data_IF_417899779255
#
_entry.id   IF_417899779255
#
_cell.length_a   1.000
_cell.length_b   1.000
_cell.length_c   1.000
_cell.angle_alpha   90.00
_cell.angle_beta   90.00
_cell.angle_gamma   90.00
#
_symmetry.space_group_name_H-M   'P 1'
#
loop_
_entity.id
_entity.type
_entity.pdbx_description
1 polymer ?
#
# COMPACT_ATOMS: atom_id res chain seq x y z
N UNK A 1 20.43 -10.40 25.42
CA UNK A 1 19.70 -9.49 24.82
C UNK A 1 19.65 -9.56 23.44
N UNK A 2 17.86 -9.22 22.92
CA UNK A 2 17.86 -9.08 21.80
C UNK A 2 18.68 -7.73 21.21
N UNK A 3 18.79 -8.16 19.78
CA UNK A 3 19.01 -6.78 18.69
C UNK A 3 17.77 -5.99 18.45
N UNK A 4 18.01 -4.33 18.86
CA UNK A 4 17.17 -3.08 18.53
C UNK A 4 16.36 -4.17 16.90
N UNK A 5 15.06 -3.75 16.90
CA UNK A 5 14.33 -4.44 15.31
C UNK A 5 14.02 -3.11 14.26
N UNK A 6 14.34 -2.63 13.66
CA UNK A 6 13.80 -1.87 12.73
C UNK A 6 12.71 -2.23 11.96
N UNK A 7 11.18 -1.29 11.67
CA UNK A 7 10.11 -1.33 11.66
C UNK A 7 9.74 -0.20 10.52
N UNK A 8 9.52 -0.86 8.88
CA UNK A 8 9.19 0.08 8.37
C UNK A 8 8.43 -0.30 6.98
N UNK A 9 7.52 0.69 6.86
CA UNK A 9 6.42 0.80 5.88
C UNK A 9 6.63 1.23 5.22
N UNK A 10 6.65 1.04 3.53
CA UNK A 10 6.58 1.75 2.24
C UNK A 10 5.87 1.66 1.32
N UNK A 11 5.07 2.19 0.42
CA UNK A 11 4.44 2.11 -0.56
C UNK A 11 4.85 2.25 -2.04
N UNK A 12 4.59 1.15 -2.71
CA UNK A 12 5.42 1.07 -3.93
C UNK A 12 3.86 1.21 -4.81
N UNK A 13 4.40 0.89 -6.11
CA UNK A 13 3.64 1.17 -7.02
C UNK A 13 2.10 -0.11 -7.08
N UNK A 14 2.73 -1.24 -6.39
CA UNK A 14 1.73 -2.27 -7.06
C UNK A 14 1.63 -3.03 -5.65
N UNK A 15 2.55 -2.94 -5.03
CA UNK A 15 2.59 -3.25 -3.24
C UNK A 15 2.67 -2.14 -2.37
N UNK A 16 2.27 -2.61 -1.25
CA UNK A 16 2.54 -2.58 0.11
C UNK A 16 3.48 -3.45 0.97
N UNK A 17 5.15 -2.62 1.59
CA UNK A 17 5.98 -3.62 1.93
C UNK A 17 5.74 -3.10 3.45
N UNK A 18 5.23 -3.58 4.65
CA UNK A 18 5.79 -3.61 5.86
C UNK A 18 7.23 -4.57 6.21
N UNK A 19 8.03 -4.26 6.29
CA UNK A 19 9.39 -5.02 7.23
C UNK A 19 9.62 -5.01 8.17
N UNK A 20 10.56 -5.86 8.99
CA UNK A 20 10.65 -5.89 10.61
C UNK A 20 12.35 -6.45 10.17
N UNK A 21 13.25 -6.08 11.02
CA UNK A 21 14.56 -6.40 10.55
C UNK A 21 15.07 -6.57 11.71
N UNK A 22 16.18 -6.97 12.19
CA UNK A 22 17.10 -6.47 13.37
C UNK A 22 18.24 -5.67 13.13
N UNK A 23 19.03 -5.12 13.91
CA UNK A 23 20.32 -4.02 13.49
C UNK A 23 21.11 -5.24 13.01
N UNK A 24 22.01 -4.71 12.14
CA UNK A 24 22.77 -5.17 11.48
C UNK A 24 24.07 -5.82 11.57
N UNK A 25 24.91 -6.67 12.31
CA UNK A 25 25.86 -6.98 12.86
C UNK A 25 27.05 -8.07 11.69
N UNK A 26 28.28 -7.52 10.70
CA UNK A 26 29.27 -7.94 11.23
C UNK A 26 29.05 -9.37 10.75
N UNK A 27 29.17 -10.39 10.08
CA UNK A 27 29.23 -11.76 10.30
C UNK A 27 28.10 -12.48 11.05
N UNK A 28 27.15 -12.38 11.33
CA UNK A 28 25.97 -12.09 12.20
C UNK A 28 24.69 -12.45 11.46
N UNK A 29 23.67 -13.46 11.13
CA UNK A 29 22.49 -12.95 10.49
C UNK A 29 21.49 -12.51 10.89
N UNK A 30 20.48 -11.68 10.09
CA UNK A 30 19.47 -10.94 10.37
C UNK A 30 18.88 -11.17 9.63
N UNK A 31 17.50 -11.64 10.27
CA UNK A 31 16.31 -12.61 9.40
C UNK A 31 15.47 -11.28 9.50
N UNK A 32 14.61 -11.20 8.33
CA UNK A 32 13.75 -10.06 7.89
C UNK A 32 12.28 -10.64 8.24
N UNK A 33 11.37 -10.06 8.69
CA UNK A 33 9.92 -10.34 8.44
C UNK A 33 9.54 -9.41 7.67
N UNK A 34 9.14 -9.46 6.00
CA UNK A 34 9.33 -8.81 5.27
C UNK A 34 7.26 -9.05 4.26
N UNK A 35 6.35 -8.66 5.02
CA UNK A 35 5.35 -8.43 4.43
C UNK A 35 5.14 -7.64 3.06
N UNK A 36 4.22 -8.38 2.16
CA UNK A 36 3.53 -7.57 1.01
C UNK A 36 2.51 -7.60 0.77
N UNK A 37 1.65 -6.62 0.68
CA UNK A 37 0.25 -6.77 0.57
C UNK A 37 0.45 -5.92 -1.31
N UNK A 38 -1.04 -6.67 -2.04
CA UNK A 38 -0.70 -5.90 -2.98
C UNK A 38 -1.79 -4.81 -2.95
N UNK A 39 -1.63 -4.20 -3.51
CA UNK A 39 -2.24 -2.63 -3.85
C UNK A 39 -3.71 -2.39 -4.41
N UNK A 40 -3.78 -3.08 -5.51
CA UNK A 40 -5.02 -3.56 -6.47
C UNK A 40 -6.36 -4.47 -5.29
N UNK A 41 -5.62 -5.18 -4.87
CA UNK A 41 -6.75 -5.96 -3.99
C UNK A 41 -6.72 -6.28 -1.82
N UNK A 42 -5.59 -5.81 -2.07
CA UNK A 42 -5.40 -6.00 -0.38
C UNK A 42 -4.94 -7.18 -0.03
N UNK A 43 -4.42 -7.92 -0.64
CA UNK A 43 -4.46 -9.57 -0.61
C UNK A 43 -3.06 -9.38 -0.54
N UNK A 44 -2.25 -10.57 0.13
CA UNK A 44 -0.75 -10.97 0.17
C UNK A 44 -0.39 -11.47 -0.67
N UNK A 45 0.81 -10.82 -1.64
CA UNK A 45 1.33 -11.64 -2.64
C UNK A 45 1.81 -13.29 -2.49
N UNK A 46 1.19 -13.82 -3.10
CA UNK A 46 1.48 -15.19 -3.14
C UNK A 46 2.85 -15.78 -4.15
N UNK A 47 3.07 -15.53 -5.24
CA UNK A 47 4.26 -15.77 -5.82
C UNK A 47 5.16 -14.47 -6.03
N UNK A 48 6.28 -14.59 -5.70
CA UNK A 48 7.53 -13.74 -6.24
C UNK A 48 8.65 -14.28 -5.46
N UNK A 49 9.86 -13.66 -5.54
CA UNK A 49 11.06 -13.76 -5.16
C UNK A 49 11.50 -12.55 -4.51
N UNK A 50 11.82 -12.61 -3.04
CA UNK A 50 12.59 -11.41 -2.91
C UNK A 50 13.97 -11.49 -2.66
N UNK A 51 14.38 -10.21 -2.94
CA UNK A 51 15.68 -10.22 -2.39
C UNK A 51 16.15 -9.09 -1.55
N UNK A 52 17.22 -9.25 -0.94
CA UNK A 52 17.67 -8.14 0.26
C UNK A 52 19.12 -7.85 -0.17
N UNK A 53 19.52 -6.51 -0.55
CA UNK A 53 20.66 -5.99 -1.08
C UNK A 53 21.08 -4.57 -0.52
N UNK A 54 22.53 -4.76 -0.04
CA UNK A 54 23.45 -4.12 0.63
C UNK A 54 24.48 -3.55 0.22
N UNK A 55 24.28 -1.91 -0.26
CA UNK A 55 25.49 -1.31 -1.10
C UNK A 55 26.17 -0.60 -0.17
N UNK A 56 27.53 -0.56 -0.04
CA UNK A 56 28.15 0.86 0.85
C UNK A 56 29.31 1.58 -0.87
N UNK A 57 29.72 2.72 -0.44
CA UNK A 57 30.67 2.80 -1.36
C UNK A 57 31.69 2.61 -1.51
N UNK A 58 32.64 1.96 -0.80
CA UNK A 58 33.96 1.22 -0.50
C UNK A 58 33.95 -0.22 -0.76
N UNK A 59 32.97 -0.82 -0.59
CA UNK A 59 32.33 -2.01 -0.44
C UNK A 59 31.70 -3.09 -1.60
N UNK A 60 31.83 -4.21 -1.97
CA UNK A 60 31.14 -4.86 -2.86
C UNK A 60 29.58 -4.63 -2.45
N UNK A 61 28.58 -4.86 -3.46
CA UNK A 61 27.34 -4.98 -2.89
C UNK A 61 27.25 -6.71 -2.39
N UNK A 62 26.42 -6.73 -1.69
CA UNK A 62 25.69 -8.08 -1.00
C UNK A 62 24.45 -8.30 -1.39
N UNK A 63 24.20 -9.40 -1.46
CA UNK A 63 22.89 -10.27 -2.10
C UNK A 63 22.29 -11.24 -1.50
N UNK A 64 21.02 -11.02 -0.54
CA UNK A 64 20.63 -12.71 -0.54
C UNK A 64 19.16 -12.52 -1.03
N UNK A 65 18.64 -13.79 -1.00
CA UNK A 65 17.67 -14.18 -1.67
C UNK A 65 16.38 -15.12 -0.86
N UNK A 66 15.03 -14.54 -0.82
CA UNK A 66 14.28 -15.88 -0.86
C UNK A 66 13.48 -15.97 -2.55
N UNK A 67 13.73 -17.29 -2.70
CA UNK A 67 12.67 -17.66 -4.06
C UNK A 67 11.41 -17.64 -4.05
N UNK A 68 10.78 -17.72 -2.64
CA UNK A 68 9.56 -18.02 -2.33
C UNK A 68 8.96 -17.55 -1.02
N UNK A 69 7.49 -17.02 -1.39
CA UNK A 69 7.56 -16.52 0.35
C UNK A 69 7.32 -17.67 1.31
N UNK A 70 7.72 -17.78 2.66
CA UNK A 70 7.72 -18.68 3.75
C UNK A 70 6.14 -18.99 3.73
N UNK A 71 4.78 -17.85 3.98
CA UNK A 71 4.01 -17.96 3.45
C UNK A 71 3.15 -16.95 3.09
N UNK A 72 1.80 -17.19 2.52
CA UNK A 72 1.42 -16.23 1.56
C UNK A 72 1.61 -15.07 2.20
N UNK A 73 2.63 -13.94 1.62
CA UNK A 73 2.51 -12.62 1.40
C UNK A 73 3.60 -12.41 2.32
N UNK A 74 4.29 -13.48 3.11
CA UNK A 74 5.56 -13.32 4.23
C UNK A 74 6.80 -14.08 3.39
N UNK A 75 7.93 -13.07 3.53
CA UNK A 75 9.04 -13.76 2.89
C UNK A 75 10.07 -13.46 4.24
N UNK A 76 10.90 -14.58 4.31
CA UNK A 76 12.19 -14.51 5.41
C UNK A 76 13.51 -14.60 4.87
N UNK A 77 14.21 -13.48 4.31
CA UNK A 77 15.50 -13.49 3.66
C UNK A 77 15.89 -13.63 5.13
N UNK A 78 17.09 -14.02 4.89
CA UNK A 78 18.30 -13.65 6.35
C UNK A 78 19.16 -13.14 5.49
N UNK A 79 20.15 -11.70 5.55
CA UNK A 79 21.22 -11.31 4.96
C UNK A 79 22.23 -11.26 6.37
N UNK A 80 23.27 -11.64 5.80
CA UNK A 80 24.63 -12.29 6.30
C UNK A 80 25.88 -10.53 6.18
N UNK A 81 25.26 -9.84 6.41
CA UNK A 81 26.85 -8.58 6.27
C UNK A 81 28.06 -9.02 6.29
N UNK A 82 29.40 -8.95 5.75
CA UNK A 82 30.63 -9.04 6.02
C UNK A 82 31.34 -7.93 5.75
N UNK A 83 30.89 -6.73 5.87
CA UNK A 83 31.37 -5.59 6.01
C UNK A 83 30.76 -5.15 6.76
N UNK A 84 31.55 -4.02 7.48
CA UNK A 84 30.68 -3.30 8.74
C UNK A 84 30.66 -1.47 7.83
N UNK A 85 30.46 -0.48 8.78
CA UNK A 85 29.86 1.19 8.11
C UNK A 85 28.33 0.91 7.50
N UNK A 86 28.06 2.05 6.67
CA UNK A 86 26.98 2.80 6.76
C UNK A 86 26.62 2.16 5.22
N UNK A 87 25.62 1.41 5.15
CA UNK A 87 25.20 -0.06 3.78
C UNK A 87 23.81 0.54 3.98
N UNK A 88 23.53 1.09 2.31
CA UNK A 88 22.48 1.44 2.02
C UNK A 88 21.83 0.39 1.67
N UNK A 89 20.35 -0.28 1.88
CA UNK A 89 19.72 -0.95 1.71
C UNK A 89 18.14 -0.65 1.07
N UNK A 90 18.30 -1.77 0.06
CA UNK A 90 17.57 -2.28 -1.15
C UNK A 90 16.58 -3.62 -0.65
N UNK A 91 15.69 -3.27 -1.54
CA UNK A 91 14.83 -4.34 -1.55
C UNK A 91 14.41 -4.80 -2.62
N UNK A 92 13.84 -5.95 -3.45
CA UNK A 92 13.80 -6.08 -4.88
C UNK A 92 12.56 -7.15 -4.84
N UNK A 93 11.73 -6.93 -5.00
CA UNK A 93 10.41 -7.73 -5.15
C UNK A 93 10.25 -8.19 -6.66
N UNK A 94 10.22 -9.61 -7.11
CA UNK A 94 10.08 -9.78 -8.55
C UNK A 94 8.96 -11.02 -8.63
N UNK A 95 8.10 -10.24 -8.96
CA UNK A 95 6.91 -11.29 -9.69
C UNK A 95 6.67 -11.72 -11.14
N UNK A 96 6.31 -12.37 -11.67
CA UNK A 96 5.98 -12.55 -13.38
C UNK A 96 5.72 -11.37 -14.03
N UNK A 97 4.85 -9.98 -13.21
CA UNK A 97 4.17 -9.07 -14.20
C UNK A 97 5.03 -8.03 -13.88
N UNK A 98 6.00 -8.06 -12.43
CA UNK A 98 6.19 -6.54 -12.34
C UNK A 98 7.79 -6.98 -11.15
N UNK A 99 8.27 -6.12 -11.30
CA UNK A 99 9.76 -5.93 -10.42
C UNK A 99 9.65 -4.78 -9.61
N UNK A 100 9.34 -4.48 -8.29
CA UNK A 100 9.53 -3.57 -7.61
C UNK A 100 10.57 -3.30 -6.85
N UNK A 101 11.06 -2.08 -6.13
CA UNK A 101 12.80 -1.94 -5.84
C UNK A 101 12.12 -0.78 -4.76
N UNK A 102 12.41 -1.19 -3.36
CA UNK A 102 12.20 -0.82 -2.25
C UNK A 102 13.63 -0.41 -1.74
N UNK A 103 13.86 0.86 -1.66
CA UNK A 103 14.97 1.78 -1.09
C UNK A 103 14.44 2.38 0.52
N UNK A 104 15.17 1.75 1.75
CA UNK A 104 14.96 1.69 3.28
C UNK A 104 15.60 2.44 3.27
N UNK A 105 16.21 2.83 2.90
CA UNK A 105 17.67 4.08 3.79
C UNK A 105 18.73 3.61 3.95
N UNK A 106 19.56 4.34 4.31
CA UNK A 106 21.28 3.53 5.16
C UNK A 106 21.21 3.05 6.51
N UNK A 107 21.73 2.38 7.00
CA UNK A 107 21.95 1.53 8.00
C UNK A 107 22.90 1.38 8.38
N UNK A 108 23.68 1.56 9.52
CA UNK A 108 25.07 1.07 10.27
C UNK A 108 24.61 -0.46 10.25
N UNK A 109 26.31 -1.41 9.87
CA UNK A 109 26.59 -2.62 9.92
C UNK A 109 27.75 -2.67 11.02
N UNK A 110 27.19 -3.02 12.18
CA UNK A 110 28.05 -2.79 13.54
C UNK A 110 28.99 -4.11 13.28
N UNK A 111 30.16 -3.57 14.20
CA UNK A 111 31.44 -4.64 14.66
C UNK A 111 30.93 -6.11 15.15
N UNK A 112 30.28 -4.98 16.21
CA UNK A 112 29.92 -5.85 17.38
C UNK A 112 28.49 -6.22 17.75
N UNK A 113 28.16 -7.04 18.70
CA UNK A 113 26.24 -7.11 19.10
C UNK A 113 26.14 -6.25 19.88
N UNK A 114 27.38 -6.07 20.81
CA UNK A 114 27.43 -4.92 21.77
C UNK A 114 26.74 -3.25 21.20
N UNK A 115 27.28 -3.06 20.01
CA UNK A 115 27.17 -1.60 19.51
C UNK A 115 26.06 -1.65 18.91
N UNK A 116 25.67 -2.65 18.16
CA UNK A 116 24.32 -2.82 17.91
C UNK A 116 23.25 -2.72 18.74
N UNK A 117 23.25 -3.07 20.31
CA UNK A 117 22.31 -3.34 21.06
C UNK A 117 21.92 -1.63 21.49
N UNK A 118 23.04 -0.43 21.35
CA UNK A 118 22.66 0.89 21.77
C UNK A 118 22.49 1.42 20.65
N UNK A 119 22.12 0.98 19.20
CA UNK A 119 21.54 1.56 18.26
C UNK A 119 20.42 2.26 18.39
N UNK A 120 20.31 3.58 18.96
CA UNK A 120 18.88 4.40 18.75
C UNK A 120 17.54 3.85 17.42
N UNK A 121 16.43 3.32 18.12
CA UNK A 121 15.63 2.95 17.23
C UNK A 121 14.30 3.27 17.38
N UNK A 122 13.80 4.32 16.67
CA UNK A 122 12.69 5.13 17.40
C UNK A 122 11.53 4.31 16.95
N UNK A 123 11.13 2.94 17.63
CA UNK A 123 9.60 2.43 17.96
C UNK A 123 8.38 3.40 17.98
N UNK A 124 7.33 3.70 17.48
CA UNK A 124 6.05 4.23 17.90
C UNK A 124 5.22 4.00 19.07
N UNK A 125 5.86 4.31 20.06
CA UNK A 125 4.81 3.55 21.20
C UNK A 125 3.52 3.99 21.11
N UNK A 126 2.44 3.32 21.35
CA UNK A 126 0.89 3.81 21.78
C UNK A 126 0.38 3.32 20.88
N UNK A 127 0.94 2.12 19.25
CA UNK A 127 -0.13 2.44 18.53
C UNK A 127 -1.08 0.87 18.16
N UNK A 128 -2.39 0.77 18.15
CA UNK A 128 -2.80 -0.37 18.26
C UNK A 128 -2.05 -0.98 16.92
N UNK A 129 -2.06 -2.33 17.53
CA UNK A 129 -1.10 -3.55 17.03
C UNK A 129 -2.57 -4.20 15.89
N UNK A 130 -2.17 -4.25 14.42
CA UNK A 130 -3.07 -5.08 13.70
C UNK A 130 -2.50 -5.28 12.55
N UNK A 131 -1.85 -6.63 13.26
CA UNK A 131 -1.12 -7.48 11.81
C UNK A 131 -1.34 -7.95 10.87
N UNK A 132 -0.65 -7.69 9.59
CA UNK A 132 -0.74 -7.71 8.40
C UNK A 132 -1.71 -8.97 8.34
N UNK A 133 -1.28 -10.67 8.80
CA UNK A 133 -2.15 -11.69 8.48
C UNK A 133 -3.08 -10.99 8.85
N UNK A 134 -4.12 -10.47 9.91
CA UNK A 134 -5.16 -10.19 10.39
C UNK A 134 -5.72 -8.86 9.61
N UNK A 135 -4.99 -8.24 8.87
CA UNK A 135 -5.72 -7.38 7.55
C UNK A 135 -5.96 -7.97 6.44
N UNK A 136 -5.08 -9.27 6.15
CA UNK A 136 -5.25 -10.09 4.75
C UNK A 136 -6.62 -10.82 5.05
N UNK A 137 -7.36 -10.78 6.57
CA UNK A 137 -8.49 -11.85 6.82
C UNK A 137 -10.27 -10.90 6.67
N UNK A 138 -9.76 -9.97 6.38
CA UNK A 138 -10.53 -8.87 6.25
C UNK A 138 -10.78 -7.71 5.07
N UNK A 139 -11.91 -7.18 5.25
CA UNK A 139 -11.75 -6.00 4.03
C UNK A 139 -11.49 -4.99 4.73
N UNK A 140 -10.05 -4.59 4.64
CA UNK A 140 -9.35 -3.62 5.14
C UNK A 140 -8.22 -3.33 4.13
N UNK A 141 -7.81 -1.87 3.83
CA UNK A 141 -6.82 -1.54 2.89
C UNK A 141 -5.97 0.05 3.31
N UNK A 142 -5.16 -0.02 3.33
CA UNK A 142 -4.44 1.19 3.44
C UNK A 142 -3.70 2.08 2.51
N UNK A 143 -3.85 3.29 2.30
CA UNK A 143 -3.12 3.98 1.34
C UNK A 143 -2.28 5.45 2.22
N UNK A 144 -1.47 5.78 1.62
CA UNK A 144 -0.70 7.17 1.63
C UNK A 144 -1.82 8.18 2.26
N UNK A 145 -1.75 8.86 3.19
CA UNK A 145 -2.16 10.21 3.21
C UNK A 145 -1.90 10.96 2.23
N UNK A 146 -2.63 11.95 2.02
CA UNK A 146 -1.94 12.94 0.44
C UNK A 146 -2.78 14.23 1.25
N UNK A 147 -1.62 15.57 1.35
CA UNK A 147 -1.99 16.67 0.92
C UNK A 147 -2.81 17.36 0.07
N UNK A 148 -4.59 17.61 0.41
CA UNK A 148 -4.83 18.36 -0.50
C UNK A 148 -5.66 19.53 -0.33
N UNK A 149 -6.24 20.25 -0.45
CA UNK A 149 -7.22 21.35 0.12
C UNK A 149 -8.28 20.76 -0.30
N UNK A 150 -9.37 21.09 1.03
CA UNK A 150 -11.25 20.60 1.54
C UNK A 150 -11.42 22.28 1.32
N UNK A 151 -12.70 21.74 0.04
CA UNK A 151 -13.41 23.30 0.15
C UNK A 151 -14.43 22.78 1.43
N UNK A 152 -14.71 23.68 2.47
CA UNK A 152 -15.96 23.09 3.11
C UNK A 152 -17.26 22.92 2.40
N UNK A 153 -18.00 21.77 2.71
CA UNK A 153 -19.21 21.30 2.14
C UNK A 153 -20.60 21.31 3.17
N UNK A 154 -21.69 21.50 2.60
CA UNK A 154 -22.50 21.27 3.32
C UNK A 154 -23.70 20.39 2.98
N UNK A 155 -24.04 18.81 3.31
CA UNK A 155 -24.84 18.16 2.03
C UNK A 155 -25.82 18.78 2.33
N UNK A 156 -27.07 18.78 1.58
CA UNK A 156 -28.54 19.44 0.80
C UNK A 156 -29.11 18.62 0.43
N UNK A 157 -30.42 18.00 0.61
CA UNK A 157 -31.41 17.65 -0.37
C UNK A 157 -31.76 18.80 -1.26
N UNK A 158 -31.24 17.98 -2.67
CA UNK A 158 -31.77 18.24 -3.71
C UNK A 158 -32.74 17.97 -4.78
N UNK A 159 -33.51 18.75 -5.75
CA UNK A 159 -34.57 17.90 -6.67
C UNK A 159 -34.21 18.18 -7.66
N UNK A 160 -33.92 17.78 -8.73
CA UNK A 160 -34.31 18.15 -10.47
C UNK A 160 -35.35 18.56 -10.65
N UNK A 161 -35.29 19.55 -11.20
CA UNK A 161 -36.63 19.44 -11.95
C UNK A 161 -36.51 20.07 -13.32
N UNK A 162 -37.13 20.12 -14.75
CA UNK A 162 -37.42 20.80 -15.96
C UNK A 162 -37.32 22.33 -15.80
N UNK A 163 -36.25 22.92 -16.10
CA UNK A 163 -36.72 24.41 -16.11
C UNK A 163 -37.74 24.86 -16.82
N UNK A 164 -38.41 25.94 -15.93
CA UNK A 164 -39.87 26.44 -16.60
C UNK A 164 -40.35 26.27 -18.05
N UNK A 165 -39.04 26.76 -18.67
CA UNK A 165 -39.11 26.26 -20.74
C UNK A 165 -39.58 25.09 -20.91
N UNK A 166 -38.73 24.32 -20.12
CA UNK A 166 -39.03 22.18 -20.20
C UNK A 166 -39.92 21.39 -19.95
N UNK A 167 -41.05 22.23 -19.06
CA UNK A 167 -42.36 21.83 -18.66
C UNK A 167 -43.36 22.29 -19.25
N UNK A 168 -44.55 21.59 -19.82
CA UNK A 168 -45.53 22.27 -19.96
C UNK A 168 -47.02 21.57 -19.44
N UNK A 169 -48.10 22.21 -19.15
CA UNK A 169 -49.18 21.02 -18.77
C UNK A 169 -49.92 21.92 -19.29
N UNK A 170 -50.40 20.78 -20.11
CA UNK A 170 -51.42 21.31 -21.25
C UNK A 170 -53.05 20.57 -20.59
N UNK A 171 -54.27 21.39 -20.11
CA UNK A 171 -55.12 20.63 -19.51
C UNK A 171 -56.55 20.42 -20.56
N UNK A 172 -56.85 19.77 -20.55
CA UNK A 172 -58.27 19.07 -21.09
C UNK A 172 -59.36 20.46 -21.26
N UNK A 173 -59.97 20.90 -21.79
CA UNK A 173 -61.30 21.66 -21.93
C UNK A 173 -62.45 21.35 -21.61
N UNK A 174 -62.41 19.66 -21.51
CA UNK A 174 -63.40 19.02 -21.51
C UNK A 174 -63.25 17.50 -21.13
N UNK A 175 -64.34 17.01 -20.09
CA UNK A 175 -64.39 15.71 -19.35
C UNK A 175 -64.29 14.58 -20.83
N UNK A 176 -62.80 13.85 -20.88
CA UNK A 176 -62.42 13.11 -21.92
C UNK A 176 -61.89 11.92 -21.65
N UNK A 177 -61.66 10.64 -22.53
CA UNK A 177 -60.74 9.51 -22.30
C UNK A 177 -59.49 10.04 -23.11
N UNK A 178 -58.41 10.28 -22.52
CA UNK A 178 -56.74 10.28 -23.16
C UNK A 178 -56.91 9.20 -23.75
N UNK A 179 -56.19 8.85 -24.62
CA UNK A 179 -55.06 8.21 -25.18
C UNK A 179 -54.19 8.36 -26.10
N UNK A 180 -53.49 7.55 -25.88
CA UNK A 180 -51.91 7.69 -26.84
C UNK A 180 -51.74 7.37 -28.24
N UNK A 181 -51.69 8.87 -28.90
CA UNK A 181 -51.45 8.32 -29.96
C UNK A 181 -50.63 7.45 -30.78
N UNK A 182 -50.78 6.62 -32.12
CA UNK A 182 -50.34 5.52 -32.05
C UNK A 182 -48.42 5.56 -32.50
N UNK A 183 -47.98 7.21 -32.60
CA UNK A 183 -46.64 7.10 -32.13
C UNK A 183 -46.17 7.68 -31.15
N UNK A 184 -46.43 7.36 -30.34
CA UNK A 184 -46.01 7.56 -28.39
C UNK A 184 -46.71 8.85 -28.36
N UNK A 185 -46.46 9.27 -27.20
CA UNK A 185 -46.31 10.59 -26.42
C UNK A 185 -45.35 11.25 -27.24
N UNK A 186 -45.93 13.17 -27.42
CA UNK A 186 -45.18 13.80 -27.86
C UNK A 186 -43.99 14.36 -27.28
N UNK A 187 -42.95 14.40 -27.96
CA UNK A 187 -41.58 15.11 -27.16
C UNK A 187 -41.75 16.18 -26.95
N UNK A 188 -40.87 17.56 -25.74
CA UNK A 188 -40.78 18.28 -25.99
C UNK A 188 -40.28 19.44 -27.55
N UNK A 189 -40.68 20.32 -28.33
CA UNK A 189 -40.24 20.69 -29.66
C UNK A 189 -40.72 19.74 -30.75
N UNK A 190 -41.32 18.80 -30.41
CA UNK A 190 -42.27 18.02 -31.63
C UNK A 190 -43.13 18.56 -32.68
N UNK A 191 -43.21 19.04 -33.43
CA UNK A 191 -44.60 19.89 -34.32
C UNK A 191 -45.29 18.77 -35.02
#
# INVERSE_FOLDING_TARGET
AERPAHVITKFGEHTELFVEFPAFVAGKGSSFAAHFTSRDDYRPIREAKLSVVLTGPDNPGERWEAGKPARPGIFTPTAVPEYTGQRRLLLVLETAEFTERFNLGTFPVFDSLEEARQEPIDNPSGEISFLKEQQWKVDFGVTEAAHRQMRPSVPVHAKIRPASSGEAAVSAPFAGRISSPSGGLPEVGQS
#
